data_IF_207141266449
#
_entry.id   IF_207141266449
#
_cell.length_a   1.000
_cell.length_b   1.000
_cell.length_c   1.000
_cell.angle_alpha   90.00
_cell.angle_beta   90.00
_cell.angle_gamma   90.00
#
_symmetry.space_group_name_H-M   'P 1'
#
loop_
_entity.id
_entity.type
_entity.pdbx_description
1 polymer ?
#
# COMPACT_ATOMS: atom_id res chain seq x y z
N UNK A 1 64.78 -20.48 31.77
CA UNK A 1 64.72 -19.95 30.39
C UNK A 1 63.89 -20.28 29.33
N UNK A 2 63.55 -21.60 28.62
CA UNK A 2 62.04 -21.34 28.21
C UNK A 2 60.81 -21.11 28.83
N UNK A 3 60.63 -21.59 30.09
CA UNK A 3 59.35 -21.02 30.35
C UNK A 3 59.43 -19.61 30.83
N UNK A 4 60.30 -18.96 31.38
CA UNK A 4 60.10 -17.14 31.34
C UNK A 4 60.50 -16.79 30.09
N UNK A 5 61.00 -17.20 28.79
CA UNK A 5 60.22 -16.44 27.78
C UNK A 5 58.87 -17.07 27.46
N UNK A 6 58.33 -17.76 27.49
CA UNK A 6 56.98 -18.28 26.99
C UNK A 6 56.13 -17.33 28.10
N UNK A 7 56.61 -17.05 29.22
CA UNK A 7 55.67 -16.09 30.39
C UNK A 7 55.73 -14.73 30.02
N UNK A 8 57.03 -14.09 29.57
CA UNK A 8 57.22 -13.20 28.47
C UNK A 8 56.07 -12.64 27.33
N UNK A 9 56.21 -13.73 26.45
CA UNK A 9 55.29 -13.54 25.38
C UNK A 9 53.75 -13.43 25.53
N UNK A 10 53.02 -14.27 27.08
CA UNK A 10 52.24 -14.19 27.35
C UNK A 10 51.36 -13.36 27.78
N UNK A 11 52.65 -12.49 28.75
CA UNK A 11 52.51 -10.73 29.11
C UNK A 11 52.32 -10.11 28.04
N UNK A 12 52.98 -9.62 27.03
CA UNK A 12 52.78 -8.78 26.03
C UNK A 12 52.00 -9.13 25.02
N UNK A 13 51.53 -10.54 24.69
CA UNK A 13 49.73 -10.63 23.95
C UNK A 13 48.92 -10.25 24.83
N UNK A 14 49.13 -9.91 26.38
CA UNK A 14 47.72 -9.41 27.20
C UNK A 14 48.15 -8.09 27.36
N UNK A 15 49.08 -7.33 26.93
CA UNK A 15 49.23 -6.05 26.55
C UNK A 15 48.82 -5.15 25.53
N UNK A 16 49.10 -6.07 24.14
CA UNK A 16 48.07 -5.64 23.03
C UNK A 16 47.02 -6.19 22.76
N UNK A 17 46.35 -6.69 23.72
CA UNK A 17 45.20 -6.67 23.78
C UNK A 17 43.98 -5.65 24.34
N UNK A 18 44.46 -4.47 24.41
CA UNK A 18 43.39 -3.25 23.99
C UNK A 18 42.40 -3.53 23.65
N UNK A 19 41.72 -4.59 23.35
CA UNK A 19 40.59 -4.72 23.17
C UNK A 19 39.49 -3.53 23.24
N UNK A 20 39.34 -2.96 22.62
CA UNK A 20 38.09 -1.99 22.83
C UNK A 20 36.40 -2.31 23.18
N UNK A 21 36.51 -2.64 24.26
CA UNK A 21 35.03 -3.22 24.47
C UNK A 21 34.84 -1.43 25.28
N UNK A 22 34.20 -1.08 24.00
CA UNK A 22 33.07 0.34 24.19
C UNK A 22 32.30 0.06 25.11
N UNK A 23 32.63 0.22 26.09
CA UNK A 23 30.90 0.20 27.18
C UNK A 23 30.20 1.11 26.27
N UNK A 24 29.49 0.89 25.89
CA UNK A 24 28.43 1.34 25.00
C UNK A 24 27.25 2.07 26.55
N UNK A 25 27.76 3.08 26.80
CA UNK A 25 27.13 3.65 28.00
C UNK A 25 25.54 3.16 27.27
N UNK A 26 24.51 2.67 28.11
CA UNK A 26 23.14 2.43 27.49
C UNK A 26 22.88 3.85 28.51
N UNK A 27 23.13 4.96 28.48
CA UNK A 27 21.96 6.02 27.88
C UNK A 27 21.54 5.42 27.33
N UNK A 28 19.94 4.86 27.21
CA UNK A 28 18.71 4.81 26.54
C UNK A 28 18.80 6.49 26.41
N UNK A 29 19.25 6.76 25.52
CA UNK A 29 18.86 8.25 25.11
C UNK A 29 17.45 7.93 24.90
N UNK A 30 16.56 8.40 25.74
CA UNK A 30 15.02 8.11 25.81
C UNK A 30 14.50 9.08 24.33
N UNK A 31 14.54 8.34 23.24
CA UNK A 31 13.99 8.47 21.84
C UNK A 31 12.88 9.31 22.03
N UNK A 32 13.06 10.37 21.85
CA UNK A 32 12.33 12.10 22.12
C UNK A 32 11.19 11.18 21.18
N UNK A 33 9.93 10.43 21.24
CA UNK A 33 8.76 10.31 20.56
C UNK A 33 9.17 11.82 20.53
N UNK A 34 8.39 11.80 18.52
CA UNK A 34 9.03 13.43 17.45
C UNK A 34 7.25 13.56 18.30
N UNK A 35 6.90 14.43 18.33
CA UNK A 35 5.35 15.62 18.50
C UNK A 35 4.59 15.03 16.85
N UNK A 36 3.26 14.66 17.05
CA UNK A 36 2.67 14.78 16.19
C UNK A 36 1.84 15.91 16.23
N UNK A 37 0.93 16.22 15.13
CA UNK A 37 -0.08 17.19 15.19
C UNK A 37 -1.48 16.02 15.21
N UNK A 38 -2.01 16.77 16.50
CA UNK A 38 -3.21 15.80 16.19
C UNK A 38 -4.71 16.20 15.21
N UNK A 39 -4.42 18.05 14.81
CA UNK A 39 -5.00 18.75 14.55
C UNK A 39 -5.15 19.02 13.07
N UNK A 40 -6.33 18.42 12.38
CA UNK A 40 -6.17 19.18 10.81
C UNK A 40 -5.70 20.71 10.71
N UNK A 41 -5.44 20.90 9.60
CA UNK A 41 -5.04 22.57 8.87
C UNK A 41 -6.19 22.73 8.79
N UNK A 42 -6.22 24.43 8.69
CA UNK A 42 -7.15 24.96 7.60
C UNK A 42 -6.56 25.40 6.16
N UNK A 43 -5.69 25.17 5.73
CA UNK A 43 -4.70 25.24 4.79
C UNK A 43 -4.22 24.11 3.90
N UNK A 44 -3.93 23.95 3.16
CA UNK A 44 -3.46 22.54 2.16
C UNK A 44 -1.99 22.98 2.75
N UNK A 45 -1.13 21.75 2.47
CA UNK A 45 0.28 21.45 2.71
C UNK A 45 1.71 22.85 1.16
N UNK A 46 0.76 23.23 0.35
CA UNK A 46 1.08 23.50 -0.89
C UNK A 46 0.89 25.24 -0.24
N UNK A 47 -0.10 25.90 0.34
CA UNK A 47 -0.21 26.98 1.04
C UNK A 47 0.56 27.30 2.57
N UNK A 48 0.75 25.80 3.09
CA UNK A 48 1.95 26.35 4.20
C UNK A 48 3.33 26.39 4.12
N UNK A 49 3.79 26.05 2.86
CA UNK A 49 5.61 26.21 2.28
C UNK A 49 6.00 24.33 2.74
N UNK A 50 5.19 24.01 2.57
CA UNK A 50 5.46 22.38 3.20
C UNK A 50 6.19 21.18 2.25
N UNK A 51 5.89 22.29 0.86
CA UNK A 51 6.24 20.92 -0.42
C UNK A 51 7.25 21.82 -0.43
N UNK A 52 8.94 21.37 -0.09
CA UNK A 52 9.93 21.41 -0.21
C UNK A 52 11.26 20.65 -0.83
N UNK A 53 12.67 20.86 -1.56
CA UNK A 53 13.41 20.57 -1.61
C UNK A 53 13.91 19.47 -1.25
N UNK A 54 14.05 20.19 0.47
CA UNK A 54 14.68 19.29 1.45
C UNK A 54 14.21 19.28 2.59
N UNK A 55 13.06 18.24 2.95
CA UNK A 55 11.93 18.34 4.05
C UNK A 55 12.84 17.15 5.25
N UNK A 56 12.74 18.37 6.00
CA UNK A 56 13.12 17.42 7.88
C UNK A 56 12.42 16.07 8.19
N UNK A 57 12.70 15.30 8.73
CA UNK A 57 12.29 13.89 9.19
C UNK A 57 11.11 14.44 10.69
N UNK A 58 11.65 15.35 11.10
CA UNK A 58 11.05 15.53 12.28
C UNK A 58 9.61 16.84 11.65
N UNK A 59 9.72 17.74 10.40
CA UNK A 59 8.48 18.47 10.31
C UNK A 59 7.22 17.51 9.36
N UNK A 60 7.92 16.34 8.77
CA UNK A 60 7.17 15.08 8.28
C UNK A 60 5.82 14.26 9.39
N UNK A 61 7.06 14.02 10.13
CA UNK A 61 6.40 13.13 11.74
C UNK A 61 5.34 14.18 12.44
N UNK A 62 5.82 15.88 12.32
CA UNK A 62 5.02 16.28 13.00
C UNK A 62 3.72 16.50 12.50
N UNK A 63 3.65 16.52 10.82
CA UNK A 63 2.59 17.28 10.19
C UNK A 63 2.07 16.00 9.04
N UNK A 64 2.20 15.02 9.09
CA UNK A 64 2.02 13.81 8.03
C UNK A 64 0.22 13.46 8.52
N UNK A 65 -0.29 13.52 9.40
CA UNK A 65 -1.70 13.67 9.93
C UNK A 65 -2.68 15.04 9.94
N UNK A 66 -1.86 15.98 9.61
CA UNK A 66 -2.48 17.68 9.61
C UNK A 66 -2.50 17.78 8.60
N UNK A 67 -3.75 17.39 7.61
CA UNK A 67 -4.50 17.51 6.31
C UNK A 67 -5.18 18.56 6.37
N UNK A 68 -5.75 19.58 5.19
CA UNK A 68 -6.71 20.39 5.18
C UNK A 68 -8.07 19.60 5.34
N UNK A 69 -8.77 20.05 6.74
CA UNK A 69 -10.01 19.36 6.44
C UNK A 69 -11.40 20.44 5.35
N UNK A 70 -10.97 21.94 4.96
CA UNK A 70 -12.11 22.50 4.28
C UNK A 70 -12.04 22.07 3.14
N UNK A 71 -10.66 21.43 2.60
CA UNK A 71 -10.38 21.13 1.30
C UNK A 71 -10.49 19.97 0.91
N UNK A 72 -11.02 19.29 1.44
CA UNK A 72 -10.88 17.31 1.54
C UNK A 72 -11.75 17.02 0.42
N UNK A 73 -12.67 17.48 -0.43
CA UNK A 73 -13.14 17.53 -1.44
C UNK A 73 -12.67 17.68 -2.66
N UNK A 74 -12.18 18.90 -2.55
CA UNK A 74 -11.20 20.03 -3.27
C UNK A 74 -10.37 18.83 -4.15
N UNK A 75 -10.73 19.21 -5.85
CA UNK A 75 -9.45 17.82 -6.94
C UNK A 75 -8.61 19.63 -6.89
N UNK A 76 -7.18 19.43 -7.00
CA UNK A 76 -6.30 19.85 -7.31
C UNK A 76 -5.43 19.70 -8.21
N UNK A 77 -5.42 18.32 -8.84
CA UNK A 77 -5.44 17.76 -9.85
C UNK A 77 -6.16 17.50 -10.81
N UNK A 78 -6.31 17.96 -12.48
CA UNK A 78 -7.03 17.85 -13.56
C UNK A 78 -7.26 16.90 -14.01
N UNK A 79 -6.55 15.83 -14.02
CA UNK A 79 -6.45 14.45 -14.66
C UNK A 79 -6.88 13.55 -14.06
N UNK A 80 -6.71 12.11 -14.57
CA UNK A 80 -7.31 11.04 -13.56
C UNK A 80 -6.28 10.26 -12.60
N UNK A 81 -7.42 9.82 -11.18
CA UNK A 81 -6.72 9.41 -10.57
C UNK A 81 -6.93 8.30 -9.91
N UNK A 82 -6.03 6.89 -9.77
CA UNK A 82 -6.29 6.12 -9.89
C UNK A 82 -5.81 5.58 -8.51
N UNK A 83 -7.14 4.87 -7.55
CA UNK A 83 -6.39 4.88 -6.36
C UNK A 83 -6.48 3.08 -5.93
N UNK A 84 -5.52 2.67 -5.37
CA UNK A 84 -5.97 0.74 -5.24
C UNK A 84 -6.07 0.82 -3.72
N UNK A 85 -6.79 0.25 -3.11
CA UNK A 85 -6.70 -0.89 -2.13
C UNK A 85 -7.03 -2.03 -1.67
N UNK A 86 -6.32 -2.21 -1.07
CA UNK A 86 -5.75 -3.59 -0.48
C UNK A 86 -6.75 -4.02 1.44
N UNK A 87 -6.44 -5.94 1.14
CA UNK A 87 -7.21 -5.96 2.01
C UNK A 87 -6.25 -5.89 3.12
N UNK A 88 -5.03 -6.51 3.11
CA UNK A 88 -4.16 -6.25 4.42
C UNK A 88 -3.66 -4.91 4.70
N UNK A 89 -4.38 -3.83 4.48
CA UNK A 89 -3.74 -2.49 4.80
C UNK A 89 -4.88 -1.82 4.73
N UNK A 90 -6.11 -2.15 5.83
CA UNK A 90 -7.71 -1.58 6.17
C UNK A 90 -7.62 -0.01 5.95
N UNK A 91 -6.11 0.73 6.20
CA UNK A 91 -6.49 2.29 6.23
C UNK A 91 -7.27 2.56 5.04
N UNK A 92 -6.20 2.05 3.83
CA UNK A 92 -6.94 2.52 2.08
C UNK A 92 -8.00 2.56 2.16
N UNK A 93 -9.38 1.75 2.91
CA UNK A 93 -10.62 1.91 2.68
C UNK A 93 -11.11 3.23 3.29
N UNK A 94 -10.65 3.14 4.60
CA UNK A 94 -10.59 5.13 5.59
C UNK A 94 -10.00 6.13 4.19
N UNK A 95 -9.08 6.21 3.86
CA UNK A 95 -8.60 6.92 2.73
C UNK A 95 -9.88 7.26 1.76
N UNK A 96 -10.03 6.02 1.47
CA UNK A 96 -11.08 5.99 0.28
C UNK A 96 -12.47 6.49 0.33
N UNK A 97 -12.97 6.73 1.88
CA UNK A 97 -14.04 7.04 2.16
C UNK A 97 -14.18 8.97 2.40
N UNK A 98 -12.76 9.30 3.18
CA UNK A 98 -12.22 10.42 3.61
C UNK A 98 -12.06 11.17 2.26
N UNK A 99 -11.63 11.02 1.22
CA UNK A 99 -10.85 11.80 0.39
C UNK A 99 -11.43 10.77 -1.05
N UNK A 100 -12.36 10.47 -1.14
CA UNK A 100 -13.24 9.86 -2.33
C UNK A 100 -13.42 10.65 -3.40
N UNK A 101 -13.20 11.79 -3.31
CA UNK A 101 -13.76 13.06 -4.47
C UNK A 101 -12.53 13.17 -4.91
N UNK A 102 -11.10 13.09 -4.30
CA UNK A 102 -9.82 13.44 -5.07
C UNK A 102 -10.01 12.24 -6.47
N UNK A 103 -9.85 11.09 -6.61
CA UNK A 103 -9.89 10.31 -6.98
C UNK A 103 -11.05 10.37 -8.19
N UNK A 104 -10.80 9.74 -8.94
CA UNK A 104 -11.62 9.38 -10.56
C UNK A 104 -12.05 7.45 -10.77
N UNK A 105 -11.38 6.82 -10.21
CA UNK A 105 -11.70 5.64 -9.96
C UNK A 105 -10.91 4.85 -8.69
N UNK A 106 -11.42 4.21 -8.70
CA UNK A 106 -10.93 3.22 -7.40
C UNK A 106 -11.30 1.92 -7.55
N UNK A 107 -9.52 1.07 -7.31
CA UNK A 107 -9.41 -0.27 -7.87
C UNK A 107 -8.93 -1.04 -6.13
N UNK A 108 -10.47 -2.05 -5.92
CA UNK A 108 -9.68 -2.69 -4.90
C UNK A 108 -9.40 -4.43 -5.38
N UNK A 109 -8.40 -4.56 -4.61
CA UNK A 109 -7.32 -5.74 -4.66
C UNK A 109 -7.89 -7.03 -4.09
N UNK A 110 -9.02 -7.49 -5.28
CA UNK A 110 -9.86 -8.52 -4.07
C UNK A 110 -9.76 -9.83 -5.24
N UNK A 111 -10.45 -9.06 -6.36
CA UNK A 111 -10.18 -10.33 -7.14
C UNK A 111 -9.61 -11.33 -7.78
N UNK A 112 -9.12 -12.66 -8.34
CA UNK A 112 -8.53 -13.15 -9.25
C UNK A 112 -9.17 -13.88 -9.92
N UNK A 113 -8.68 -14.75 -11.69
CA UNK A 113 -9.35 -15.91 -11.70
C UNK A 113 -8.45 -16.69 -12.29
N UNK A 114 -8.64 -17.87 -12.01
CA UNK A 114 -7.73 -19.28 -12.53
C UNK A 114 -8.63 -19.89 -13.57
N UNK A 115 -8.08 -20.22 -14.61
CA UNK A 115 -7.97 -21.57 -15.43
C UNK A 115 -8.18 -22.88 -15.10
N UNK A 116 -9.22 -23.30 -15.22
CA UNK A 116 -9.73 -24.79 -14.21
C UNK A 116 -9.64 -25.66 -15.38
N UNK A 117 -9.59 -25.75 -16.62
CA UNK A 117 -10.06 -26.01 -17.67
C UNK A 117 -10.66 -25.65 -18.93
N UNK A 118 -10.61 -25.99 -20.22
CA UNK A 118 -11.10 -25.62 -21.44
C UNK A 118 -12.26 -24.93 -21.07
N UNK A 119 -13.00 -23.52 -21.59
CA UNK A 119 -13.92 -23.20 -20.86
C UNK A 119 -14.45 -22.79 -19.57
N UNK A 120 -13.52 -23.13 -18.75
CA UNK A 120 -13.79 -22.91 -17.44
C UNK A 120 -12.76 -21.97 -16.60
N UNK A 121 -13.64 -21.07 -15.90
CA UNK A 121 -12.90 -19.68 -15.51
C UNK A 121 -13.66 -19.67 -14.16
N UNK A 122 -12.58 -20.08 -13.14
CA UNK A 122 -13.24 -19.55 -11.65
C UNK A 122 -12.77 -18.23 -11.05
N UNK A 123 -13.56 -16.99 -10.63
CA UNK A 123 -13.44 -16.06 -10.02
C UNK A 123 -13.15 -16.52 -8.40
N UNK A 124 -12.14 -15.73 -7.81
CA UNK A 124 -11.92 -15.96 -6.21
C UNK A 124 -11.43 -14.77 -5.88
N UNK A 125 -11.99 -14.76 -4.14
CA UNK A 125 -11.45 -13.84 -3.67
C UNK A 125 -12.53 -12.77 -3.69
N UNK A 126 -14.27 -13.31 -3.59
CA UNK A 126 -15.30 -13.12 -3.41
C UNK A 126 -15.31 -12.07 -2.01
N UNK A 127 -14.70 -13.34 -1.53
CA UNK A 127 -15.26 -13.36 0.06
C UNK A 127 -14.98 -11.45 0.77
N UNK A 128 -13.45 -10.76 -0.06
CA UNK A 128 -13.35 -9.68 0.22
C UNK A 128 -14.12 -8.73 -0.32
N UNK A 129 -15.00 -8.81 -0.86
CA UNK A 129 -15.90 -8.02 -1.39
C UNK A 129 -16.58 -6.84 -0.96
N UNK A 130 -16.71 -5.84 -0.02
CA UNK A 130 -17.60 -5.37 0.86
C UNK A 130 -18.06 -3.99 -0.42
N UNK A 131 -19.93 -4.64 -0.05
CA UNK A 131 -20.52 -3.71 -0.84
C UNK A 131 -21.33 -2.68 0.00
N UNK A 132 -21.11 -3.05 1.62
CA UNK A 132 -21.17 -1.68 2.36
C UNK A 132 -20.06 -0.95 2.45
N UNK A 133 -18.98 -0.95 2.23
CA UNK A 133 -18.00 -0.21 1.63
C UNK A 133 -18.07 0.90 0.58
N UNK A 134 -18.38 -0.12 -0.31
CA UNK A 134 -18.50 0.72 -1.98
C UNK A 134 -19.52 1.43 -2.06
N UNK A 135 -20.49 1.58 -1.28
CA UNK A 135 -21.84 2.11 -1.14
C UNK A 135 -21.44 3.48 -0.26
N UNK A 136 -20.78 3.65 0.77
CA UNK A 136 -20.09 4.62 1.64
C UNK A 136 -19.15 5.38 0.96
N UNK A 137 -18.05 4.97 0.20
CA UNK A 137 -16.95 5.61 -1.08
C UNK A 137 -18.23 6.57 -1.99
N UNK A 138 -19.39 5.56 -2.33
CA UNK A 138 -20.18 6.93 -3.21
C UNK A 138 -20.97 7.72 -2.63
N UNK A 139 -21.49 7.47 -1.68
CA UNK A 139 -22.75 8.10 -0.68
C UNK A 139 -21.53 9.64 -0.64
N UNK A 140 -20.16 9.54 -0.70
CA UNK A 140 -19.51 10.68 -0.76
C UNK A 140 -18.68 11.39 -1.67
N UNK A 141 -18.53 10.02 -2.40
CA UNK A 141 -18.08 10.62 -3.68
C UNK A 141 -18.84 10.11 -5.10
N UNK A 142 -19.78 10.89 -5.43
CA UNK A 142 -20.76 10.61 -5.95
C UNK A 142 -20.60 9.71 -7.83
N UNK A 143 -19.56 10.67 -8.36
CA UNK A 143 -19.27 9.96 -9.74
C UNK A 143 -17.26 9.51 -9.87
N UNK A 144 -17.11 8.89 -8.53
CA UNK A 144 -16.26 7.77 -8.40
C UNK A 144 -16.23 6.20 -8.96
N UNK A 145 -15.83 5.68 -9.96
CA UNK A 145 -15.88 4.59 -10.59
C UNK A 145 -14.84 3.60 -9.60
N UNK A 146 -15.22 2.65 -8.88
CA UNK A 146 -15.02 1.61 -8.69
C UNK A 146 -14.80 0.45 -9.50
N UNK A 147 -13.75 -0.23 -9.81
CA UNK A 147 -13.25 -0.90 -10.84
C UNK A 147 -11.83 -1.91 -10.20
N UNK A 148 -12.54 -2.60 -9.17
CA UNK A 148 -11.51 -3.98 -8.95
C UNK A 148 -10.70 -4.29 -9.68
N UNK A 149 -9.28 -4.95 -9.43
CA UNK A 149 -8.05 -4.99 -10.00
C UNK A 149 -8.51 -6.70 -10.24
N UNK A 150 -8.53 -7.50 -11.60
CA UNK A 150 -8.90 -8.68 -11.76
C UNK A 150 -6.98 -9.24 -12.09
N UNK A 151 -6.51 -10.23 -11.04
CA UNK A 151 -5.14 -10.96 -11.42
C UNK A 151 -5.93 -12.48 -12.19
N UNK A 152 -4.61 -12.78 -13.20
CA UNK A 152 -4.96 -13.83 -13.36
C UNK A 152 -3.82 -14.97 -13.32
N UNK A 153 -4.66 -15.48 -12.04
CA UNK A 153 -3.34 -16.34 -11.04
C UNK A 153 -3.25 -17.18 -11.10
N UNK A 154 -1.82 -18.15 -10.90
CA UNK A 154 -1.12 -19.13 -12.32
C UNK A 154 -1.23 -19.81 -13.13
N UNK A 155 -1.87 -18.85 -14.01
CA UNK A 155 -1.82 -18.96 -15.66
C UNK A 155 -0.36 -19.60 -15.70
N UNK A 156 -0.77 -20.37 -17.03
CA UNK A 156 0.74 -20.68 -17.94
C UNK A 156 0.94 -19.96 -19.23
N UNK A 157 2.24 -19.93 -19.73
CA UNK A 157 2.16 -19.87 -20.96
C UNK A 157 0.93 -20.72 -22.23
N UNK A 158 0.52 -21.71 -21.75
CA UNK A 158 -0.53 -22.49 -22.93
C UNK A 158 -1.63 -22.44 -21.98
N UNK A 159 -2.34 -21.94 -21.27
CA UNK A 159 -3.26 -20.86 -21.12
C UNK A 159 -3.74 -20.01 -21.54
N UNK A 160 -2.86 -18.70 -21.39
CA UNK A 160 -2.78 -17.72 -22.44
C UNK A 160 -2.83 -17.92 -23.90
N UNK A 161 -1.90 -18.81 -24.10
CA UNK A 161 -2.02 -19.43 -25.86
C UNK A 161 -3.37 -20.15 -26.12
N UNK A 162 -3.84 -20.83 -24.96
CA UNK A 162 -5.21 -21.59 -25.40
C UNK A 162 -6.52 -20.55 -25.24
N UNK A 163 -6.35 -19.76 -24.29
CA UNK A 163 -7.18 -18.60 -24.11
C UNK A 163 -7.26 -17.28 -25.68
N UNK A 164 -6.18 -17.01 -25.89
CA UNK A 164 -6.30 -15.93 -27.03
C UNK A 164 -6.37 -16.57 -28.08
N UNK A 165 -6.05 -17.86 -28.24
CA UNK A 165 -6.17 -18.70 -29.63
C UNK A 165 -7.61 -19.24 -30.06
N UNK A 166 -8.33 -18.71 -29.13
CA UNK A 166 -9.75 -19.59 -29.06
C UNK A 166 -11.15 -18.22 -29.08
N UNK A 167 -11.92 -17.93 -30.13
CA UNK A 167 -12.40 -17.07 -29.71
C UNK A 167 -13.76 -17.39 -28.72
N UNK A 168 -14.36 -18.99 -28.64
CA UNK A 168 -14.77 -19.38 -27.60
C UNK A 168 -14.41 -19.46 -26.02
N UNK A 169 -13.08 -19.52 -25.90
CA UNK A 169 -12.45 -19.47 -24.84
C UNK A 169 -12.25 -17.88 -24.32
N UNK A 170 -12.10 -16.54 -25.28
CA UNK A 170 -12.42 -15.04 -25.22
C UNK A 170 -13.75 -14.69 -24.42
N UNK A 171 -14.98 -15.20 -25.59
CA UNK A 171 -16.02 -15.35 -25.34
C UNK A 171 -16.62 -15.86 -23.73
N UNK A 172 -15.99 -17.10 -23.41
CA UNK A 172 -16.44 -17.62 -21.81
C UNK A 172 -15.99 -16.52 -21.31
N UNK A 173 -14.65 -16.08 -21.30
CA UNK A 173 -14.08 -15.37 -19.89
C UNK A 173 -14.46 -14.10 -19.66
N UNK A 174 -15.14 -13.46 -21.15
CA UNK A 174 -15.73 -12.00 -21.20
C UNK A 174 -17.10 -12.22 -20.30
N UNK A 175 -17.98 -13.37 -20.49
CA UNK A 175 -18.80 -13.55 -20.21
C UNK A 175 -19.27 -13.63 -19.05
N UNK A 176 -17.94 -14.55 -18.08
CA UNK A 176 -17.92 -14.31 -17.02
C UNK A 176 -17.23 -12.98 -15.89
N UNK A 177 -16.78 -12.36 -16.30
CA UNK A 177 -16.14 -10.88 -16.12
C UNK A 177 -17.22 -10.34 -16.11
N UNK A 178 -18.24 -9.83 -16.69
CA UNK A 178 -19.39 -8.72 -17.20
C UNK A 178 -20.44 -9.22 -16.29
N UNK A 179 -20.33 -10.52 -15.74
CA UNK A 179 -21.36 -11.47 -15.08
C UNK A 179 -20.98 -10.84 -13.66
N UNK A 180 -19.98 -11.00 -13.01
CA UNK A 180 -19.44 -10.49 -12.27
C UNK A 180 -19.34 -9.20 -11.87
N UNK A 181 -19.10 -8.31 -12.60
CA UNK A 181 -19.14 -7.24 -12.68
C UNK A 181 -20.69 -6.77 -12.30
N UNK A 182 -21.86 -7.36 -13.18
CA UNK A 182 -23.13 -7.11 -12.95
C UNK A 182 -23.69 -7.30 -11.28
N UNK A 183 -22.95 -8.70 -10.39
CA UNK A 183 -23.34 -9.05 -9.49
C UNK A 183 -23.39 -8.42 -8.22
N UNK A 184 -21.80 -7.10 -8.71
CA UNK A 184 -21.12 -6.94 -7.42
C UNK A 184 -21.38 -5.30 -7.75
N UNK A 185 -22.32 -4.87 -8.66
CA UNK A 185 -22.05 -3.46 -8.68
C UNK A 185 -21.11 -2.33 -9.38
N UNK A 186 -20.21 -2.96 -10.45
CA UNK A 186 -18.90 -2.21 -10.02
C UNK A 186 -18.88 -1.59 -10.93
N UNK A 187 -20.31 -1.08 -11.25
CA UNK A 187 -20.18 0.61 -12.04
C UNK A 187 -19.64 0.67 -13.49
N UNK A 188 -20.31 -0.68 -14.16
CA UNK A 188 -19.56 -0.26 -15.60
C UNK A 188 -21.62 -0.74 -16.18
N UNK A 189 -22.25 0.46 -15.85
CA UNK A 189 -22.84 0.97 -16.81
C UNK A 189 -23.41 2.27 -17.15
#
# INVERSE_FOLDING_TARGET
MRLLSTLLFLIMICWLAEGTLSKTDAKKGASKKLEEKALHSDKNVQNRGLVVVDPKAKDIILEHKSYCFKEIKERHFSGDVLGYVTPWNSHGYDIAKIFGNKFTLISPVWLQVKRRGKERFQFTGLHDADQGWMKDVRKNSKNIKIVPRILFDGWTYQDFESVFGSEDEIEELSNNMVLLAKCYYLGIY
#
